data_IF_370926782377
#
_entry.id   IF_370926782377
#
_cell.length_a   1.000
_cell.length_b   1.000
_cell.length_c   1.000
_cell.angle_alpha   90.00
_cell.angle_beta   90.00
_cell.angle_gamma   90.00
#
_symmetry.space_group_name_H-M   'P 1'
#
loop_
_entity.id
_entity.type
_entity.pdbx_description
1 polymer ?
#
# COMPACT_ATOMS: atom_id res chain seq x y z
N UNK A 1 31.69 -6.73 2.12
CA UNK A 1 30.81 -5.47 2.59
C UNK A 1 30.05 -5.20 1.67
N UNK A 2 28.49 -5.33 2.27
CA UNK A 2 27.52 -4.20 1.73
C UNK A 2 26.60 -4.35 2.77
N UNK A 3 26.60 -3.43 4.31
CA UNK A 3 25.88 -3.19 5.11
C UNK A 3 24.49 -2.38 4.71
N UNK A 4 23.68 -3.24 4.15
CA UNK A 4 22.05 -2.69 3.53
C UNK A 4 21.25 -3.87 3.11
N UNK A 5 20.73 -4.43 3.89
CA UNK A 5 19.61 -4.97 3.54
C UNK A 5 18.71 -4.93 4.87
N UNK A 6 18.50 -4.37 5.21
CA UNK A 6 17.45 -4.20 6.36
C UNK A 6 16.23 -4.52 6.74
N UNK A 7 16.26 -6.10 7.15
CA UNK A 7 14.85 -6.63 7.97
C UNK A 7 13.47 -6.51 7.22
N UNK A 8 13.45 -7.12 5.60
CA UNK A 8 12.63 -7.39 5.58
C UNK A 8 11.36 -8.01 6.15
N UNK A 9 11.23 -7.48 7.44
CA UNK A 9 9.92 -7.95 8.37
C UNK A 9 8.61 -6.73 7.93
N UNK A 10 8.39 -6.92 6.87
CA UNK A 10 7.37 -6.21 6.27
C UNK A 10 6.08 -7.28 7.09
N UNK A 11 5.45 -6.36 7.50
CA UNK A 11 4.11 -6.95 8.07
C UNK A 11 3.20 -6.99 7.23
N UNK A 12 3.27 -8.31 6.73
CA UNK A 12 2.17 -9.05 5.69
C UNK A 12 1.31 -7.71 5.52
N UNK A 13 1.03 -6.93 4.70
CA UNK A 13 0.23 -5.90 4.59
C UNK A 13 -1.04 -6.59 3.73
N UNK A 14 -2.59 -6.66 4.61
CA UNK A 14 -3.65 -7.19 4.02
C UNK A 14 -4.07 -6.68 2.15
N UNK A 15 -3.69 -5.79 1.68
CA UNK A 15 -3.51 -5.45 0.25
C UNK A 15 -2.30 -5.60 -0.78
N UNK A 16 -1.63 -7.00 0.34
CA UNK A 16 -0.55 -7.37 -0.69
C UNK A 16 -0.96 -8.63 -2.15
N UNK A 17 -1.01 -8.59 -3.08
CA UNK A 17 -1.32 -9.46 -4.07
C UNK A 17 -0.42 -9.70 -4.87
N UNK A 18 -0.15 -11.53 -5.28
CA UNK A 18 0.77 -11.74 -5.76
C UNK A 18 0.72 -12.68 -7.00
N UNK A 19 1.05 -12.99 -8.19
CA UNK A 19 0.43 -13.39 -9.27
C UNK A 19 1.86 -14.01 -10.45
N UNK A 20 2.17 -14.60 -10.97
CA UNK A 20 2.99 -14.64 -12.11
C UNK A 20 4.23 -13.57 -12.13
N UNK A 21 4.65 -13.53 -10.64
CA UNK A 21 5.95 -12.79 -10.99
C UNK A 21 5.25 -11.29 -10.73
N UNK A 22 4.11 -10.87 -10.67
CA UNK A 22 3.73 -9.61 -10.31
C UNK A 22 3.18 -9.49 -9.14
N UNK A 23 4.16 -8.57 -8.41
CA UNK A 23 3.77 -8.03 -6.93
C UNK A 23 2.74 -6.84 -6.73
N UNK A 24 1.60 -6.63 -6.50
CA UNK A 24 0.26 -5.63 -5.96
C UNK A 24 0.82 -5.58 -4.93
N UNK A 25 0.30 -4.15 -4.45
CA UNK A 25 0.71 -3.68 -2.78
C UNK A 25 -0.60 -2.41 -2.93
N UNK A 26 -1.39 -1.92 -2.29
CA UNK A 26 -2.22 -0.91 -1.79
C UNK A 26 -1.39 -0.05 -0.96
N UNK A 27 -0.95 0.88 -0.97
CA UNK A 27 -0.22 1.89 0.09
C UNK A 27 -0.51 3.20 -0.01
N UNK A 28 -0.83 3.75 1.22
CA UNK A 28 -0.95 5.09 1.67
C UNK A 28 0.05 5.91 1.41
N UNK A 29 0.04 7.17 0.78
CA UNK A 29 1.12 7.83 0.51
C UNK A 29 1.01 9.13 1.63
N UNK A 30 1.17 8.76 2.36
CA UNK A 30 1.47 9.84 3.82
C UNK A 30 2.60 10.94 3.48
N UNK A 31 3.77 11.03 2.75
CA UNK A 31 4.19 12.30 2.30
C UNK A 31 3.38 13.91 1.95
N UNK A 32 2.44 13.45 1.48
CA UNK A 32 2.06 14.62 0.93
C UNK A 32 0.26 14.59 1.09
N UNK A 33 -0.08 15.48 2.30
CA UNK A 33 -0.92 15.89 2.40
C UNK A 33 -1.88 16.44 1.52
N UNK A 34 -3.36 16.46 1.14
CA UNK A 34 -4.02 16.63 -0.08
C UNK A 34 -5.11 17.91 0.57
N UNK A 35 -5.76 17.52 1.84
CA UNK A 35 -6.71 18.02 2.23
C UNK A 35 -7.14 17.60 3.92
N UNK A 36 -6.78 18.32 4.61
CA UNK A 36 -7.71 18.06 6.17
C UNK A 36 -6.85 16.80 6.61
N UNK A 37 -6.07 16.77 6.78
CA UNK A 37 -5.56 15.19 7.54
C UNK A 37 -5.53 13.84 6.30
N UNK A 38 -6.13 13.68 5.22
CA UNK A 38 -6.18 12.85 3.95
C UNK A 38 -4.78 12.54 3.14
N UNK A 39 -4.68 11.75 2.89
CA UNK A 39 -3.38 11.14 1.73
C UNK A 39 -3.71 10.32 1.06
N UNK A 40 -3.14 10.77 -0.05
CA UNK A 40 -3.64 9.78 -1.72
C UNK A 40 -3.37 8.31 -1.34
N UNK A 41 -4.56 7.52 -1.58
CA UNK A 41 -3.87 5.65 -2.15
C UNK A 41 -3.18 5.71 -3.35
N UNK A 42 -2.37 5.10 -3.16
CA UNK A 42 -1.99 4.55 -4.55
C UNK A 42 -1.24 2.81 -4.98
N UNK A 43 -1.74 2.54 -5.93
CA UNK A 43 -1.46 0.74 -5.95
C UNK A 43 0.16 1.20 -6.48
N UNK A 44 0.94 0.07 -6.24
CA UNK A 44 2.11 -0.12 -6.35
C UNK A 44 2.51 -1.61 -6.92
N UNK A 45 2.56 -1.36 -8.57
CA UNK A 45 2.71 -2.83 -9.17
C UNK A 45 4.57 -2.74 -9.00
N UNK A 46 4.66 -3.94 -9.16
CA UNK A 46 6.54 -4.87 -8.95
C UNK A 46 6.71 -5.73 -9.97
N UNK A 47 7.57 -5.26 -11.13
CA UNK A 47 7.67 -6.46 -11.90
C UNK A 47 8.84 -6.50 -12.98
N UNK A 48 8.85 -7.29 -12.71
CA UNK A 48 10.68 -7.26 -13.56
C UNK A 48 11.44 -6.34 -12.34
N UNK A 49 11.75 -6.61 -11.62
CA UNK A 49 12.63 -5.53 -10.97
C UNK A 49 12.04 -4.00 -10.44
N UNK A 50 10.90 -3.80 -11.66
CA UNK A 50 10.38 -2.06 -11.80
C UNK A 50 9.50 -1.81 -11.21
N UNK A 51 9.73 -0.67 -9.96
CA UNK A 51 8.11 -0.72 -9.29
C UNK A 51 7.47 0.74 -9.99
N UNK A 52 6.37 0.58 -10.79
CA UNK A 52 5.29 1.84 -10.73
C UNK A 52 4.14 2.12 -9.64
N UNK A 53 3.74 3.35 -9.36
CA UNK A 53 2.92 3.55 -8.57
C UNK A 53 1.76 4.05 -9.69
N UNK A 54 0.09 3.64 -9.33
CA UNK A 54 -0.83 4.40 -10.09
C UNK A 54 -1.29 4.68 -9.03
N UNK A 55 -1.80 6.09 -9.94
CA UNK A 55 -3.12 7.02 -8.23
C UNK A 55 -4.45 5.97 -8.42
N UNK A 56 -5.17 6.04 -7.00
CA UNK A 56 -6.38 5.50 -7.19
C UNK A 56 -7.55 6.64 -7.44
N UNK A 57 -6.93 7.74 -7.26
CA UNK A 57 -7.55 9.07 -7.07
C UNK A 57 -8.51 9.15 -5.53
N UNK A 58 -8.58 8.19 -5.38
CA UNK A 58 -9.20 8.21 -3.24
C UNK A 58 -8.28 8.88 -2.47
N UNK A 59 -8.25 9.65 -1.79
CA UNK A 59 -7.52 9.92 -0.36
C UNK A 59 -8.58 9.11 0.93
N UNK A 60 -7.46 9.25 1.54
CA UNK A 60 -7.97 8.83 3.07
C UNK A 60 -7.45 9.01 4.29
N UNK A 61 -7.62 9.22 5.44
CA UNK A 61 -6.94 9.78 6.64
C UNK A 61 -6.27 8.27 7.30
N UNK A 62 -5.46 8.41 7.67
CA UNK A 62 -4.77 7.38 8.30
C UNK A 62 -5.62 6.11 9.49
N UNK A 63 -6.59 7.00 9.83
CA UNK A 63 -7.59 6.30 11.10
C UNK A 63 -8.28 5.33 9.77
N UNK A 64 -8.77 6.02 9.13
CA UNK A 64 -9.61 5.21 7.85
C UNK A 64 -8.89 3.98 7.72
N UNK A 65 -7.36 4.30 6.68
CA UNK A 65 -6.78 3.63 6.29
C UNK A 65 -6.66 2.09 7.57
N UNK A 66 -6.45 2.42 8.33
CA UNK A 66 -5.71 1.41 9.77
C UNK A 66 -7.51 0.81 9.67
N UNK A 67 -8.42 1.59 9.68
CA UNK A 67 -9.82 0.65 9.73
C UNK A 67 -10.33 -0.44 8.40
N UNK A 68 -9.91 0.20 7.40
CA UNK A 68 -9.87 -0.92 6.50
C UNK A 68 -10.33 -2.63 6.15
N UNK A 69 -8.74 -2.99 6.80
CA UNK A 69 -9.05 -4.05 7.48
C UNK A 69 -10.23 -5.01 8.08
N UNK A 70 -10.94 -4.37 9.16
CA UNK A 70 -11.76 -4.47 10.09
C UNK A 70 -13.41 -4.64 9.32
N UNK A 71 -13.56 -3.44 8.46
CA UNK A 71 -14.12 -2.87 7.91
C UNK A 71 -14.73 -3.49 7.07
N UNK A 72 -14.02 -5.12 6.35
CA UNK A 72 -14.61 -5.46 5.32
C UNK A 72 -15.80 -6.68 5.58
N UNK A 73 -16.93 -6.08 5.84
CA UNK A 73 -18.07 -6.60 5.75
C UNK A 73 -18.27 -7.59 4.81
N UNK A 74 -17.86 -8.96 4.91
CA UNK A 74 -18.10 -10.29 3.68
C UNK A 74 -19.85 -9.96 3.58
N UNK A 75 -20.13 -9.17 3.28
CA UNK A 75 -21.68 -9.12 2.86
C UNK A 75 -22.14 -10.14 1.96
N UNK A 76 -22.39 -11.30 2.36
CA UNK A 76 -22.56 -12.60 2.18
C UNK A 76 -22.78 -12.98 0.11
#
# INVERSE_FOLDING_TARGET
MCKLCVRFFTRKNMYDYANNGVTIASILDNRKEIKRGTYPIKVRVTFNRERKYYSTGKNLSVADWEKLPTSKSKVL
#
